data_IF_163077515484
#
_entry.id   IF_163077515484
#
_cell.length_a   1.000
_cell.length_b   1.000
_cell.length_c   1.000
_cell.angle_alpha   90.00
_cell.angle_beta   90.00
_cell.angle_gamma   90.00
#
_symmetry.space_group_name_H-M   'P 1'
#
loop_
_entity.id
_entity.type
_entity.pdbx_description
1 polymer ?
#
# COMPACT_ATOMS: atom_id res chain seq x y z
N UNK A 1 8.56 -41.51 61.40
CA UNK A 1 7.56 -41.36 60.48
C UNK A 1 8.67 -40.70 59.47
N UNK A 2 8.22 -41.73 57.89
CA UNK A 2 9.41 -41.98 56.62
C UNK A 2 9.88 -40.49 55.97
N UNK A 3 10.46 -40.17 55.58
CA UNK A 3 11.16 -40.02 54.37
C UNK A 3 10.31 -40.13 53.04
N UNK A 4 9.56 -38.99 52.53
CA UNK A 4 9.13 -39.50 51.32
C UNK A 4 9.87 -39.68 50.09
N UNK A 5 10.48 -40.25 49.43
CA UNK A 5 11.32 -40.79 48.10
C UNK A 5 10.83 -39.75 47.11
N UNK A 6 11.69 -38.35 46.82
CA UNK A 6 11.57 -37.43 46.09
C UNK A 6 11.49 -38.53 44.68
N UNK A 7 10.36 -38.36 43.58
CA UNK A 7 10.59 -39.05 42.40
C UNK A 7 11.54 -38.99 41.51
N UNK A 8 12.28 -39.97 41.51
CA UNK A 8 13.84 -39.81 40.16
C UNK A 8 13.29 -39.34 39.21
N UNK A 9 11.95 -40.15 38.77
CA UNK A 9 11.45 -39.59 37.16
C UNK A 9 11.12 -38.34 37.05
N UNK A 10 10.84 -37.35 37.90
CA UNK A 10 10.30 -35.92 37.97
C UNK A 10 11.41 -35.01 37.85
N UNK A 11 12.47 -35.57 39.04
CA UNK A 11 13.66 -34.63 38.71
C UNK A 11 14.89 -34.98 37.15
N UNK A 12 14.69 -36.24 36.79
CA UNK A 12 14.97 -36.49 35.48
C UNK A 12 14.55 -35.92 34.52
N UNK A 13 13.61 -35.85 34.43
CA UNK A 13 12.58 -35.21 33.33
C UNK A 13 12.84 -33.54 33.51
N UNK A 14 12.80 -33.07 34.42
CA UNK A 14 13.32 -31.35 34.80
C UNK A 14 14.51 -30.66 34.63
N UNK A 15 15.27 -31.60 34.64
CA UNK A 15 16.76 -31.60 33.92
C UNK A 15 17.04 -31.83 32.80
N UNK A 16 16.10 -33.30 31.87
CA UNK A 16 16.00 -32.79 30.72
C UNK A 16 15.63 -31.72 30.01
N UNK A 17 14.72 -31.56 30.80
CA UNK A 17 13.81 -29.89 29.67
C UNK A 17 14.83 -28.75 29.55
N UNK A 18 15.53 -28.48 31.13
CA UNK A 18 16.39 -27.73 31.12
C UNK A 18 17.67 -27.97 29.61
N UNK A 19 18.45 -28.80 30.17
CA UNK A 19 19.14 -29.56 28.88
C UNK A 19 19.13 -29.36 27.34
N UNK A 20 17.58 -29.32 27.34
CA UNK A 20 16.59 -29.66 25.67
C UNK A 20 16.90 -27.90 25.72
N UNK A 21 15.90 -26.91 26.73
CA UNK A 21 16.37 -25.71 26.31
C UNK A 21 17.97 -24.88 26.57
N UNK A 22 18.51 -25.22 27.04
CA UNK A 22 20.19 -25.19 26.51
C UNK A 22 20.66 -25.33 25.59
N UNK A 23 20.47 -26.50 25.09
CA UNK A 23 21.08 -27.20 23.52
C UNK A 23 20.30 -26.40 22.26
N UNK A 24 19.03 -26.13 22.48
CA UNK A 24 18.14 -25.16 21.59
C UNK A 24 18.46 -23.50 21.97
N UNK A 25 19.11 -23.11 23.02
CA UNK A 25 19.43 -21.77 22.99
C UNK A 25 20.54 -21.65 22.11
N UNK A 26 21.65 -22.76 22.50
CA UNK A 26 23.16 -22.70 20.96
C UNK A 26 22.93 -23.05 20.07
N UNK A 27 21.70 -22.87 19.25
CA UNK A 27 21.35 -23.48 18.15
C UNK A 27 20.86 -22.48 17.58
N UNK A 28 20.52 -21.15 18.30
CA UNK A 28 19.77 -20.08 17.61
C UNK A 28 21.22 -19.12 17.89
N UNK A 29 22.11 -19.21 16.85
CA UNK A 29 23.06 -17.90 16.42
C UNK A 29 22.14 -17.90 14.99
N UNK A 30 20.89 -16.64 15.53
CA UNK A 30 20.52 -15.64 14.84
C UNK A 30 21.72 -14.92 14.00
N UNK A 31 21.98 -15.09 12.33
CA UNK A 31 22.61 -13.97 11.81
C UNK A 31 22.64 -12.65 12.72
N UNK A 32 23.34 -12.46 12.79
CA UNK A 32 23.73 -10.85 12.85
C UNK A 32 23.80 -10.35 11.90
N UNK A 33 22.72 -9.57 11.19
CA UNK A 33 22.72 -9.02 10.57
C UNK A 33 23.21 -7.77 10.48
N UNK A 34 24.70 -7.24 10.43
CA UNK A 34 25.62 -6.23 10.44
C UNK A 34 25.01 -4.99 9.72
N UNK A 35 23.51 -4.96 10.03
CA UNK A 35 23.10 -3.50 9.32
C UNK A 35 24.46 -2.36 9.68
N UNK A 36 24.94 -2.20 8.38
CA UNK A 36 25.88 -0.86 8.59
C UNK A 36 24.77 0.28 8.32
N UNK A 37 24.32 0.77 9.52
CA UNK A 37 23.28 1.83 9.76
C UNK A 37 24.67 2.22 10.91
N UNK A 38 24.73 3.63 9.89
CA UNK A 38 25.70 4.63 11.04
C UNK A 38 25.25 4.40 12.42
N UNK A 39 25.60 3.51 13.48
CA UNK A 39 25.21 3.88 14.49
C UNK A 39 24.82 5.36 15.67
N UNK A 40 24.41 5.91 15.69
CA UNK A 40 23.63 7.27 16.51
C UNK A 40 25.04 8.00 16.96
N UNK A 41 26.05 6.80 17.64
CA UNK A 41 26.99 7.01 18.15
C UNK A 41 28.13 7.97 17.33
N UNK A 42 28.09 8.23 15.92
CA UNK A 42 28.61 8.73 15.18
C UNK A 42 28.10 10.30 14.66
N UNK A 43 26.89 10.46 15.45
CA UNK A 43 26.26 11.78 15.61
C UNK A 43 26.61 12.77 16.72
N UNK A 44 27.66 11.92 17.60
CA UNK A 44 27.88 12.42 19.05
C UNK A 44 29.31 13.58 19.08
N UNK A 45 30.13 14.06 17.20
CA UNK A 45 29.86 15.49 16.82
C UNK A 45 29.11 16.38 16.31
N UNK A 46 28.10 16.20 17.64
CA UNK A 46 27.39 17.94 17.28
C UNK A 46 28.39 18.65 18.00
N UNK A 47 28.94 19.19 16.62
CA UNK A 47 29.47 21.17 17.45
C UNK A 47 28.87 21.71 18.59
N UNK A 48 28.76 21.86 19.52
CA UNK A 48 28.16 22.56 20.91
C UNK A 48 28.13 23.42 20.14
N UNK A 49 27.06 24.20 19.55
CA UNK A 49 26.18 25.22 19.03
C UNK A 49 25.11 26.13 20.58
N UNK A 50 25.33 27.17 20.45
CA UNK A 50 25.01 27.53 21.51
C UNK A 50 23.10 27.55 20.98
N UNK A 51 22.15 27.48 21.67
CA UNK A 51 20.66 27.79 21.43
C UNK A 51 20.64 29.00 20.96
N UNK A 52 20.09 28.63 19.65
CA UNK A 52 19.52 29.79 18.22
C UNK A 52 18.17 29.36 18.16
N UNK A 53 16.91 29.94 18.87
CA UNK A 53 15.69 29.80 18.88
C UNK A 53 15.12 30.42 17.57
N UNK A 54 14.51 30.04 16.98
CA UNK A 54 13.85 30.53 15.47
C UNK A 54 12.39 30.39 15.15
N UNK A 55 11.47 30.81 13.97
CA UNK A 55 10.23 30.73 13.92
C UNK A 55 10.40 31.00 12.30
N UNK A 56 11.07 31.35 11.59
CA UNK A 56 10.97 31.57 10.11
C UNK A 56 11.87 30.62 9.58
N UNK A 57 11.18 29.66 9.10
CA UNK A 57 11.69 28.34 8.05
C UNK A 57 12.10 29.02 7.31
N UNK A 58 12.13 29.99 6.45
CA UNK A 58 13.21 30.34 4.90
C UNK A 58 14.65 30.74 5.52
N UNK A 59 14.53 31.77 6.74
CA UNK A 59 15.78 32.24 6.72
C UNK A 59 16.83 30.50 7.66
N UNK A 60 15.83 29.86 7.95
CA UNK A 60 16.76 28.75 8.85
C UNK A 60 17.08 27.68 7.35
N UNK A 61 16.42 27.67 6.31
CA UNK A 61 17.07 27.39 5.40
C UNK A 61 17.99 27.79 4.66
N UNK A 62 17.79 29.21 4.68
CA UNK A 62 18.82 29.94 4.26
C UNK A 62 20.08 29.58 4.66
N UNK A 63 20.10 29.65 6.29
CA UNK A 63 21.34 29.42 7.04
C UNK A 63 21.50 28.00 7.19
N UNK A 64 20.90 27.16 6.85
CA UNK A 64 21.61 25.82 6.37
C UNK A 64 22.10 25.52 5.01
N UNK A 65 21.73 25.85 4.22
CA UNK A 65 22.43 26.25 2.68
C UNK A 65 23.57 26.82 2.93
N UNK A 66 24.27 28.32 3.66
CA UNK A 66 25.50 28.80 3.90
C UNK A 66 26.13 27.95 4.54
N UNK A 67 26.16 26.80 5.61
CA UNK A 67 26.62 26.00 6.19
C UNK A 67 27.06 24.43 6.25
N UNK A 68 26.21 24.17 5.61
CA UNK A 68 26.06 22.91 5.12
C UNK A 68 26.00 22.41 3.37
N UNK A 69 24.58 22.65 3.27
CA UNK A 69 24.04 22.94 1.62
C UNK A 69 24.33 21.63 1.24
N UNK A 70 23.63 21.35 -0.38
CA UNK A 70 23.19 20.07 -0.84
C UNK A 70 24.43 19.16 -1.11
N UNK A 71 25.39 19.82 -1.40
CA UNK A 71 26.66 19.20 -1.69
C UNK A 71 27.15 18.21 -0.84
N UNK A 72 27.57 18.89 0.59
CA UNK A 72 27.75 17.90 1.93
C UNK A 72 26.83 17.17 2.00
N UNK A 73 25.70 17.53 1.84
CA UNK A 73 24.03 16.20 2.61
C UNK A 73 24.28 15.05 1.44
N UNK A 74 24.17 15.65 -0.22
CA UNK A 74 24.27 14.48 -1.38
C UNK A 74 25.68 13.56 -0.90
N UNK A 75 26.89 13.87 -0.61
CA UNK A 75 27.94 12.81 -0.07
C UNK A 75 27.20 12.46 0.95
N UNK A 76 27.11 12.79 2.12
CA UNK A 76 26.73 11.98 3.22
C UNK A 76 25.76 10.93 2.44
N UNK A 77 25.07 11.16 2.03
CA UNK A 77 23.92 10.06 1.75
C UNK A 77 24.23 9.13 0.59
N UNK A 78 25.44 9.70 0.00
CA UNK A 78 25.46 8.56 -1.58
C UNK A 78 25.82 7.31 -1.36
N UNK A 79 26.06 6.57 -0.22
CA UNK A 79 25.39 4.91 -0.27
C UNK A 79 24.47 4.33 -0.39
N UNK A 80 23.67 5.08 0.12
CA UNK A 80 21.90 4.82 0.41
C UNK A 80 21.55 4.65 -1.02
N UNK A 81 21.85 5.67 -2.14
CA UNK A 81 21.80 5.74 -3.53
C UNK A 81 22.11 4.58 -4.13
N UNK A 82 22.98 3.90 -3.26
CA UNK A 82 23.87 3.02 -4.61
C UNK A 82 23.61 1.26 -4.10
N UNK A 83 23.34 1.13 -2.53
CA UNK A 83 23.46 -0.47 -1.80
C UNK A 83 21.79 -0.60 -1.98
N UNK A 84 21.01 -0.45 -3.26
CA UNK A 84 19.95 -1.35 -3.10
C UNK A 84 20.13 -3.00 -3.94
N UNK A 85 20.86 -3.63 -3.43
CA UNK A 85 21.20 -4.72 -4.49
C UNK A 85 21.69 -5.47 -3.07
N UNK A 86 21.15 -5.80 -2.29
CA UNK A 86 21.62 -7.19 -1.07
C UNK A 86 20.32 -8.16 -0.80
N UNK A 87 20.57 -9.25 -0.75
CA UNK A 87 19.85 -10.71 -1.10
C UNK A 87 19.18 -10.80 0.45
N UNK A 88 18.50 -9.29 1.03
CA UNK A 88 17.59 -10.07 1.68
C UNK A 88 16.37 -9.68 1.16
N UNK A 89 14.80 -10.32 1.81
CA UNK A 89 13.57 -10.04 1.48
C UNK A 89 13.32 -8.13 1.52
N UNK A 90 12.84 -7.92 -0.01
CA UNK A 90 12.97 -6.62 -0.40
C UNK A 90 11.72 -6.16 0.84
N UNK A 91 11.76 -4.96 1.48
CA UNK A 91 10.52 -4.22 2.06
C UNK A 91 9.51 -3.91 1.25
N UNK A 92 10.08 -3.85 0.14
CA UNK A 92 9.29 -2.98 -1.42
C UNK A 92 9.49 -3.95 -1.97
N UNK A 93 7.94 -3.96 -3.00
CA UNK A 93 8.09 -4.59 -4.32
C UNK A 93 8.85 -4.08 -4.97
N UNK A 94 9.62 -4.65 -6.17
CA UNK A 94 10.01 -4.45 -7.30
C UNK A 94 9.27 -4.10 -8.21
N UNK A 95 9.00 -3.03 -8.70
CA UNK A 95 8.15 -2.27 -10.01
C UNK A 95 8.29 -2.64 -10.93
N UNK A 96 9.87 -2.82 -11.56
CA UNK A 96 10.04 -3.17 -12.50
C UNK A 96 10.44 -4.58 -12.98
N UNK A 97 10.40 -5.22 -11.77
CA UNK A 97 10.06 -7.11 -12.05
C UNK A 97 8.77 -7.62 -12.72
N UNK A 98 7.53 -6.64 -12.62
CA UNK A 98 6.16 -6.92 -12.78
C UNK A 98 6.44 -6.78 -14.34
N UNK A 99 6.86 -7.91 -15.13
CA UNK A 99 7.16 -8.85 -16.70
C UNK A 99 7.21 -7.75 -17.66
N UNK A 100 8.17 -8.43 -18.86
CA UNK A 100 8.28 -7.93 -19.74
C UNK A 100 7.10 -7.87 -20.36
N UNK A 101 7.09 -6.61 -21.52
CA UNK A 101 5.81 -6.39 -22.59
C UNK A 101 5.53 -7.30 -23.53
N UNK A 102 6.31 -8.27 -23.73
CA UNK A 102 6.47 -9.21 -24.33
C UNK A 102 4.97 -10.00 -24.47
N UNK A 103 4.87 -10.17 -23.55
CA UNK A 103 4.04 -11.15 -22.67
C UNK A 103 2.77 -11.12 -22.72
N UNK A 104 2.72 -9.82 -22.89
CA UNK A 104 0.75 -9.25 -22.29
C UNK A 104 -0.43 -9.85 -23.96
N UNK A 105 -1.20 -10.55 -23.50
CA UNK A 105 -2.23 -10.87 -24.39
C UNK A 105 -3.12 -10.00 -24.41
N UNK A 106 -3.91 -9.30 -22.61
CA UNK A 106 -4.49 -8.44 -23.09
C UNK A 106 -4.60 -7.11 -23.15
N UNK A 107 -4.95 -6.64 -23.85
CA UNK A 107 -4.97 -4.33 -24.13
C UNK A 107 -5.83 -4.11 -23.27
N UNK A 108 -6.95 -4.85 -22.68
CA UNK A 108 -8.09 -3.88 -21.39
C UNK A 108 -8.12 -5.29 -20.11
N UNK A 109 -8.09 -4.32 -18.77
CA UNK A 109 -8.23 -5.06 -17.93
C UNK A 109 -9.45 -4.20 -17.09
N UNK A 110 -10.72 -4.65 -16.67
CA UNK A 110 -11.59 -3.69 -15.83
C UNK A 110 -11.84 -4.28 -14.39
N UNK A 111 -11.60 -3.54 -13.62
CA UNK A 111 -11.94 -3.91 -12.27
C UNK A 111 -13.11 -2.98 -11.34
N UNK A 112 -13.78 -4.06 -11.42
CA UNK A 112 -15.07 -3.21 -10.04
C UNK A 112 -14.89 -3.47 -9.11
N UNK A 113 -14.57 -2.52 -8.05
CA UNK A 113 -15.40 -2.39 -6.52
C UNK A 113 -16.46 -2.64 -5.86
N UNK A 114 -16.59 -3.11 -5.30
CA UNK A 114 -17.42 -3.80 -4.76
C UNK A 114 -17.67 -3.66 -3.35
N UNK A 115 -19.17 -2.87 -2.93
CA UNK A 115 -19.54 -2.62 -1.69
C UNK A 115 -18.70 -1.25 -1.05
N UNK A 116 -18.80 -0.80 0.26
CA UNK A 116 -18.40 0.32 0.60
C UNK A 116 -16.93 0.00 0.73
N UNK A 117 -16.15 1.46 0.51
CA UNK A 117 -14.90 1.73 0.44
C UNK A 117 -14.41 2.73 1.02
N UNK A 118 -13.28 2.84 1.38
CA UNK A 118 -12.36 4.78 1.66
C UNK A 118 -11.68 4.69 0.74
N UNK A 119 -11.47 4.12 -0.48
CA UNK A 119 -10.99 4.34 -1.21
C UNK A 119 -11.24 5.65 -2.10
N UNK A 120 -10.79 6.75 -2.53
CA UNK A 120 -11.22 8.04 -3.36
C UNK A 120 -11.62 7.63 -4.51
N UNK A 121 -12.91 9.07 -4.69
CA UNK A 121 -13.37 8.66 -5.83
C UNK A 121 -12.38 9.01 -7.21
N UNK A 122 -11.49 9.86 -6.98
CA UNK A 122 -10.45 10.23 -8.05
C UNK A 122 -9.58 8.70 -8.47
N UNK A 123 -9.78 7.87 -7.27
CA UNK A 123 -9.36 6.47 -8.17
C UNK A 123 -10.23 6.06 -9.63
N UNK A 124 -11.32 6.29 -9.37
CA UNK A 124 -12.74 5.62 -10.53
C UNK A 124 -12.14 6.30 -11.28
N UNK A 125 -11.73 5.79 -12.46
CA UNK A 125 -10.69 6.57 -14.06
C UNK A 125 -10.29 5.21 -15.02
N UNK A 126 -10.26 5.52 -16.17
CA UNK A 126 -9.45 4.44 -16.91
C UNK A 126 -8.08 5.13 -17.08
N UNK A 127 -7.35 4.26 -16.97
CA UNK A 127 -6.00 4.72 -16.53
C UNK A 127 -4.94 4.26 -18.13
N UNK A 128 -4.20 4.24 -18.46
CA UNK A 128 -3.39 3.87 -19.20
C UNK A 128 -1.86 4.00 -19.00
N UNK A 129 -1.81 2.34 -19.03
CA UNK A 129 -0.26 1.59 -17.62
C UNK A 129 0.46 1.34 -18.86
N UNK A 130 1.43 0.75 -18.54
CA UNK A 130 2.45 0.67 -19.81
C UNK A 130 1.78 -0.41 -20.94
N UNK A 131 3.18 -0.99 -21.46
CA UNK A 131 3.01 -2.06 -22.81
C UNK A 131 1.25 -1.49 -23.40
N UNK A 132 1.05 -0.61 -23.92
CA UNK A 132 -0.25 -0.20 -24.34
C UNK A 132 -1.58 -0.92 -23.49
N UNK A 133 -1.61 -1.31 -22.07
CA UNK A 133 -2.75 -1.55 -21.20
C UNK A 133 -3.45 -0.61 -20.85
N UNK A 134 -4.80 -0.78 -21.06
CA UNK A 134 -6.03 0.18 -20.21
C UNK A 134 -6.40 -0.52 -19.12
N UNK A 135 -6.57 0.17 -18.29
CA UNK A 135 -7.23 -0.32 -16.95
C UNK A 135 -8.33 0.62 -16.71
N UNK A 136 -9.16 0.15 -16.50
CA UNK A 136 -10.95 0.94 -15.84
C UNK A 136 -10.89 -0.02 -14.86
N UNK A 137 -10.79 1.12 -13.55
CA UNK A 137 -10.74 0.82 -12.19
C UNK A 137 -12.73 1.81 -12.19
N UNK A 138 -12.81 1.04 -11.38
CA UNK A 138 -14.71 1.97 -11.68
C UNK A 138 -15.64 0.98 -9.95
N UNK A 139 -16.06 2.14 -9.62
CA UNK A 139 -17.20 1.60 -8.70
C UNK A 139 -18.51 1.37 -9.21
N UNK A 140 -18.48 1.86 -10.54
CA UNK A 140 -19.90 1.81 -11.53
C UNK A 140 -20.09 0.29 -12.16
N UNK A 141 -21.25 -0.50 -11.70
CA UNK A 141 -21.40 -2.04 -12.31
C UNK A 141 -22.00 -1.77 -14.46
N UNK A 142 -22.16 -0.65 -14.52
CA UNK A 142 -22.58 -0.27 -15.73
C UNK A 142 -21.74 0.30 -16.63
N UNK A 143 -20.43 0.70 -15.85
CA UNK A 143 -18.92 1.03 -17.01
C UNK A 143 -18.46 -0.43 -16.66
N UNK A 144 -18.31 -1.47 -16.22
CA UNK A 144 -17.60 -2.42 -15.90
C UNK A 144 -18.63 -3.68 -15.69
N UNK A 145 -19.64 -3.75 -16.82
CA UNK A 145 -20.40 -5.10 -17.24
C UNK A 145 -19.55 -6.06 -17.53
N UNK A 146 -19.34 -7.48 -16.67
CA UNK A 146 -18.33 -8.42 -16.68
C UNK A 146 -17.13 -8.23 -16.65
N UNK A 147 -16.78 -7.79 -15.36
CA UNK A 147 -15.67 -7.46 -15.52
C UNK A 147 -14.41 -8.11 -14.67
N UNK A 148 -13.26 -7.89 -15.12
CA UNK A 148 -12.33 -9.19 -15.34
C UNK A 148 -11.76 -9.40 -13.82
N UNK A 149 -11.87 -8.41 -13.13
CA UNK A 149 -11.64 -8.40 -11.50
C UNK A 149 -12.44 -7.87 -10.63
N UNK A 150 -13.14 -8.47 -9.34
CA UNK A 150 -13.89 -7.68 -8.31
C UNK A 150 -12.99 -7.70 -7.61
N UNK A 151 -12.62 -6.29 -7.05
CA UNK A 151 -12.05 -5.59 -5.49
C UNK A 151 -13.24 -5.68 -4.56
N UNK A 152 -12.91 -6.75 -3.43
CA UNK A 152 -13.20 -6.09 -2.46
C UNK A 152 -12.79 -5.56 -1.22
N UNK A 153 -13.05 -4.41 -0.51
CA UNK A 153 -12.14 -3.93 0.42
C UNK A 153 -13.21 -4.31 1.83
N UNK A 154 -12.30 -4.68 2.67
CA UNK A 154 -13.15 -4.72 3.86
C UNK A 154 -14.17 -5.83 4.30
N UNK A 155 -14.36 -6.35 3.23
CA UNK A 155 -15.40 -7.82 2.45
C UNK A 155 -14.75 -8.71 2.45
N UNK A 156 -14.83 -10.00 3.44
CA UNK A 156 -14.34 -11.31 2.58
C UNK A 156 -15.04 -11.66 1.38
N UNK A 157 -14.10 -11.83 0.33
CA UNK A 157 -14.59 -12.16 -0.94
C UNK A 157 -15.35 -13.56 -0.76
N UNK A 158 -16.36 -13.81 -1.92
CA UNK A 158 -16.50 -15.17 -2.01
C UNK A 158 -15.95 -16.23 -1.63
N UNK A 159 -16.15 -17.33 -1.05
CA UNK A 159 -15.57 -18.38 -1.03
C UNK A 159 -15.41 -19.51 -2.17
N UNK A 160 -16.44 -19.71 -2.92
CA UNK A 160 -16.41 -20.32 -4.39
C UNK A 160 -16.57 -19.47 -5.55
N UNK A 161 -15.27 -19.64 -6.65
CA UNK A 161 -15.37 -19.20 -7.85
C UNK A 161 -15.70 -20.20 -9.17
N UNK A 162 -16.23 -19.69 -10.03
CA UNK A 162 -16.71 -20.69 -11.14
C UNK A 162 -15.63 -20.91 -12.36
N UNK A 163 -15.57 -21.25 -12.98
CA UNK A 163 -14.67 -21.34 -14.31
C UNK A 163 -15.26 -19.86 -14.76
N UNK A 164 -14.33 -18.86 -15.48
CA UNK A 164 -15.22 -17.92 -16.34
C UNK A 164 -15.90 -16.72 -15.52
N UNK A 165 -15.25 -17.48 -14.22
CA UNK A 165 -16.05 -15.94 -13.09
C UNK A 165 -14.63 -14.91 -13.04
N UNK A 166 -14.42 -13.50 -12.54
CA UNK A 166 -13.98 -12.57 -12.19
C UNK A 166 -13.09 -13.10 -11.24
N UNK A 167 -11.94 -12.73 -11.18
CA UNK A 167 -11.14 -12.38 -10.56
C UNK A 167 -11.20 -12.11 -8.95
N UNK A 168 -10.78 -12.83 -7.58
CA UNK A 168 -11.51 -12.15 -6.78
C UNK A 168 -10.34 -11.10 -6.07
N UNK A 169 -10.22 -10.02 -6.05
CA UNK A 169 -9.27 -9.56 -5.44
C UNK A 169 -9.80 -8.99 -3.89
N UNK A 170 -8.89 -9.11 -3.15
CA UNK A 170 -8.66 -8.49 -1.70
C UNK A 170 -8.07 -7.76 -0.92
N UNK A 171 -8.66 -6.75 -0.62
CA UNK A 171 -7.02 -5.51 0.08
C UNK A 171 -7.85 -5.27 1.58
N UNK A 172 -6.70 -5.13 2.36
CA UNK A 172 -6.80 -5.22 3.78
C UNK A 172 -5.62 -4.31 3.87
N UNK A 173 -5.40 -3.04 4.34
CA UNK A 173 -4.27 -2.56 4.36
C UNK A 173 -3.85 -2.14 6.39
N UNK A 174 -4.79 -2.76 7.13
CA UNK A 174 -4.68 -3.09 8.51
C UNK A 174 -3.77 -3.95 8.96
N UNK A 175 -2.45 -3.57 10.09
CA UNK A 175 -1.92 -3.94 10.62
C UNK A 175 -2.33 -5.67 11.18
N UNK A 176 -3.54 -5.88 11.31
CA UNK A 176 -3.83 -7.35 12.13
C UNK A 176 -4.57 -8.24 10.96
N UNK A 177 -5.06 -7.74 9.60
CA UNK A 177 -5.42 -8.33 8.66
C UNK A 177 -4.44 -9.44 8.05
N UNK A 178 -4.98 -11.03 7.96
CA UNK A 178 -4.40 -11.62 7.33
C UNK A 178 -5.02 -12.13 5.97
N UNK A 179 -4.82 -12.79 4.70
CA UNK A 179 -5.32 -13.52 3.71
C UNK A 179 -7.00 -14.71 4.21
N UNK A 180 -7.43 -14.01 3.32
CA UNK A 180 -8.89 -14.57 3.55
C UNK A 180 -9.13 -16.08 3.11
N UNK A 181 -8.04 -16.37 2.71
CA UNK A 181 -8.13 -17.94 1.41
C UNK A 181 -9.07 -17.85 0.73
N UNK A 182 -9.89 -16.95 -0.09
CA UNK A 182 -10.67 -17.25 -0.85
C UNK A 182 -10.51 -16.07 -2.07
N UNK A 183 -9.23 -15.25 -1.55
CA UNK A 183 -9.07 -14.28 -2.85
C UNK A 183 -8.24 -15.11 -4.05
N UNK A 184 -7.83 -14.40 -5.11
CA UNK A 184 -7.32 -14.74 -5.62
C UNK A 184 -6.06 -13.45 -6.11
N UNK A 185 -5.83 -12.50 -5.71
CA UNK A 185 -5.01 -11.79 -5.53
C UNK A 185 -5.10 -10.68 -4.34
N UNK A 186 -4.18 -10.98 -3.42
CA UNK A 186 -4.20 -10.16 -1.96
C UNK A 186 -3.68 -9.17 -1.65
N UNK A 187 -3.87 -7.89 -1.69
CA UNK A 187 -3.58 -6.12 -1.65
C UNK A 187 -3.18 -5.84 -0.15
N UNK A 188 -2.21 -5.67 0.22
CA UNK A 188 -1.48 -5.12 1.38
C UNK A 188 -0.42 -4.40 1.39
N UNK A 189 0.10 -4.19 2.96
CA UNK A 189 1.24 -2.88 2.77
C UNK A 189 2.93 -3.63 2.66
N UNK A 190 2.54 -4.93 2.72
CA UNK A 190 3.28 -5.79 3.00
C UNK A 190 4.41 -6.10 1.72
N UNK A 191 5.62 -6.26 1.60
CA UNK A 191 6.31 -6.52 0.03
C UNK A 191 5.79 -8.21 -0.70
N UNK A 192 5.51 -9.04 0.75
CA UNK A 192 5.51 -10.70 0.18
C UNK A 192 3.78 -10.93 0.48
N UNK A 193 2.77 -9.74 -0.45
CA UNK A 193 1.75 -10.25 -0.62
C UNK A 193 1.26 -9.88 -2.04
N UNK A 194 0.54 -10.54 -2.97
CA UNK A 194 0.97 -10.29 -4.06
C UNK A 194 0.70 -8.86 -4.59
N UNK A 195 0.00 -8.05 -4.15
CA UNK A 195 0.72 -6.75 -4.13
C UNK A 195 0.58 -5.92 -3.71
N UNK A 196 1.90 -4.90 -3.19
CA UNK A 196 2.11 -3.81 -1.93
C UNK A 196 1.52 -2.39 -2.05
N UNK A 197 0.55 -2.00 -1.38
CA UNK A 197 -0.10 -0.26 -1.43
C UNK A 197 0.69 0.03 0.02
N UNK A 198 1.77 0.94 -0.19
CA UNK A 198 2.16 1.80 1.20
C UNK A 198 1.14 3.20 1.12
N UNK A 199 1.46 3.86 2.42
CA UNK A 199 0.38 5.06 2.67
C UNK A 199 0.82 6.06 2.47
N UNK A 200 2.39 5.93 1.11
CA UNK A 200 2.90 7.13 0.65
C UNK A 200 2.16 7.93 -0.09
N UNK A 201 1.14 7.54 -0.83
CA UNK A 201 0.04 8.00 -2.02
C UNK A 201 -0.41 9.03 -1.79
N UNK A 202 -0.03 10.23 -2.91
CA UNK A 202 -1.23 11.28 -2.49
C UNK A 202 -2.72 11.03 -2.20
N UNK A 203 -3.21 10.15 -3.08
CA UNK A 203 -4.50 9.73 -3.00
C UNK A 203 -5.05 9.72 -1.54
N UNK A 204 -3.89 9.21 -0.80
CA UNK A 204 -4.74 9.46 1.23
C UNK A 204 -4.65 10.90 1.24
N UNK A 205 -4.10 12.14 0.60
CA UNK A 205 -3.90 13.00 0.73
C UNK A 205 -5.06 14.43 -0.55
N UNK A 206 -5.98 13.57 -0.76
CA UNK A 206 -7.11 14.42 -1.73
C UNK A 206 -7.54 15.66 -1.45
N UNK A 207 -8.35 15.76 0.00
CA UNK A 207 -8.52 16.62 0.47
C UNK A 207 -7.56 18.19 0.96
N UNK A 208 -5.97 18.16 0.79
CA UNK A 208 -4.91 18.68 1.05
C UNK A 208 -5.69 20.40 1.06
N UNK A 209 -5.42 21.40 1.81
CA UNK A 209 -5.08 22.57 2.17
C UNK A 209 -3.33 22.83 1.71
N UNK A 210 -2.53 23.21 0.55
CA UNK A 210 -1.54 23.41 0.04
C UNK A 210 -1.19 24.48 0.73
N UNK A 211 -1.47 25.11 1.75
CA UNK A 211 -0.88 26.49 2.45
C UNK A 211 -0.02 25.59 3.91
N UNK A 212 1.23 25.89 3.46
CA UNK A 212 1.96 25.29 4.46
C UNK A 212 2.73 26.95 5.32
N UNK A 213 2.66 27.16 6.43
CA UNK A 213 3.23 27.91 7.18
C UNK A 213 4.80 28.27 6.88
N UNK A 214 5.44 29.38 6.57
CA UNK A 214 6.43 29.47 6.86
C UNK A 214 7.22 29.68 8.31
N UNK A 215 5.93 29.98 8.93
CA UNK A 215 6.20 30.66 10.41
C UNK A 215 6.21 29.17 11.08
N UNK A 216 6.86 28.89 12.29
CA UNK A 216 6.51 27.81 13.43
C UNK A 216 6.43 28.69 14.45
N UNK A 217 5.55 27.49 15.11
CA UNK A 217 4.73 28.03 16.80
C UNK A 217 6.45 27.97 17.34
N UNK A 218 6.49 29.50 18.35
CA UNK A 218 7.42 29.73 19.15
C UNK A 218 7.27 29.03 21.18
N UNK A 219 5.82 28.70 21.06
CA UNK A 219 6.37 28.15 22.60
C UNK A 219 5.12 26.72 22.28
N UNK A 220 4.76 26.79 21.20
CA UNK A 220 4.47 25.20 21.38
C UNK A 220 5.04 24.40 20.07
N UNK A 221 5.88 23.36 20.46
CA UNK A 221 6.78 22.67 19.34
C UNK A 221 5.95 21.55 18.64
N UNK A 222 5.49 21.16 19.49
CA UNK A 222 4.65 19.47 19.04
C UNK A 222 3.47 19.14 18.83
N UNK A 223 3.05 19.39 17.59
CA UNK A 223 1.60 18.62 17.52
C UNK A 223 1.20 17.21 17.76
N UNK A 224 0.35 16.59 17.78
CA UNK A 224 -0.21 15.14 18.09
C UNK A 224 -2.09 15.28 17.91
N UNK A 225 -2.26 13.92 17.19
CA UNK A 225 -3.88 13.72 17.06
C UNK A 225 -4.15 12.66 16.93
N UNK A 226 -4.85 12.27 17.73
CA UNK A 226 -5.88 10.92 18.23
C UNK A 226 -7.32 10.55 18.58
N UNK A 227 -7.87 9.83 17.33
CA UNK A 227 -9.29 9.77 17.51
C UNK A 227 -9.46 8.14 18.30
N UNK A 228 -8.72 7.35 17.90
CA UNK A 228 -8.52 6.04 18.44
C UNK A 228 -7.83 5.77 19.93
N UNK A 229 -8.52 5.67 20.81
CA UNK A 229 -7.30 5.79 22.15
C UNK A 229 -7.08 4.64 22.78
N UNK A 230 -5.98 4.19 21.97
CA UNK A 230 -5.45 2.99 22.76
C UNK A 230 -4.66 2.96 23.66
N UNK A 231 -4.50 1.72 25.37
CA UNK A 231 -3.75 2.28 26.45
C UNK A 231 -2.49 2.29 26.18
N UNK A 232 -1.46 1.16 25.28
CA UNK A 232 -0.28 1.50 25.02
C UNK A 232 0.04 2.82 24.48
N UNK A 233 -0.65 3.22 22.99
CA UNK A 233 -0.51 4.35 22.47
C UNK A 233 -0.46 5.72 22.89
N UNK A 234 -1.40 5.81 23.98
CA UNK A 234 -1.64 6.91 24.82
C UNK A 234 -0.81 7.02 25.71
N UNK A 235 -0.32 6.21 26.37
CA UNK A 235 0.36 5.92 27.54
C UNK A 235 2.10 6.59 26.88
N UNK A 236 2.11 6.23 26.06
CA UNK A 236 3.37 5.92 25.02
C UNK A 236 3.53 7.84 24.70
N UNK A 237 2.53 8.11 24.03
CA UNK A 237 2.22 9.68 24.17
C UNK A 237 2.37 10.66 24.87
N UNK A 238 1.48 10.47 26.28
CA UNK A 238 1.41 10.94 27.47
C UNK A 238 2.89 11.54 28.26
N UNK A 239 3.64 9.79 27.84
CA UNK A 239 4.99 10.14 28.40
C UNK A 239 5.87 11.02 27.59
N UNK A 240 6.05 11.26 26.59
CA UNK A 240 6.66 11.86 25.94
C UNK A 240 5.96 13.54 25.92
N UNK A 241 4.99 14.02 25.56
CA UNK A 241 4.00 15.06 25.18
C UNK A 241 4.33 15.91 26.90
N UNK A 242 3.92 15.15 27.81
CA UNK A 242 4.67 15.78 29.57
C UNK A 242 5.67 16.79 29.33
N UNK A 243 6.82 16.23 28.72
CA UNK A 243 7.86 16.57 28.81
C UNK A 243 8.00 18.02 28.10
N UNK A 244 7.45 18.59 26.90
CA UNK A 244 7.54 19.00 25.79
C UNK A 244 6.29 20.50 25.76
N UNK A 245 6.63 21.17 25.17
CA UNK A 245 5.40 21.63 24.63
C UNK A 245 4.55 21.46 23.84
N UNK A 246 3.37 20.94 23.98
CA UNK A 246 2.55 20.63 22.41
C UNK A 246 1.19 20.74 22.89
N UNK A 247 0.55 20.83 20.95
CA UNK A 247 -1.04 20.82 21.39
C UNK A 247 -1.23 19.26 21.20
N UNK A 248 -2.66 18.63 21.65
CA UNK A 248 -2.85 17.28 21.54
C UNK A 248 -4.45 17.48 20.74
N UNK A 249 -4.65 17.11 19.50
CA UNK A 249 -6.09 17.48 18.93
C UNK A 249 -6.33 15.72 18.99
N UNK A 250 -7.47 15.59 18.57
CA UNK A 250 -8.47 14.44 18.42
C UNK A 250 -9.34 14.08 19.49
N UNK A 251 -10.18 13.25 19.80
CA UNK A 251 -10.69 12.54 21.14
C UNK A 251 -9.04 11.66 21.86
N UNK A 252 -8.38 12.11 21.94
CA UNK A 252 -7.03 11.54 23.15
C UNK A 252 -6.33 12.32 23.69
N UNK A 253 -6.32 12.53 24.97
CA UNK A 253 -5.42 13.53 25.39
C UNK A 253 -5.44 15.13 24.94
N UNK A 254 -6.49 15.21 24.50
CA UNK A 254 -6.89 16.27 24.12
C UNK A 254 -6.44 17.27 24.97
N UNK A 255 -5.80 18.51 24.70
CA UNK A 255 -5.71 19.94 25.80
C UNK A 255 -5.88 21.13 24.79
N UNK A 256 -6.84 21.39 23.68
CA UNK A 256 -7.10 22.32 23.22
C UNK A 256 -8.12 22.89 23.17
N UNK A 257 -9.40 21.69 23.29
CA UNK A 257 -10.77 22.03 23.79
C UNK A 257 -11.82 21.72 22.87
N UNK A 258 -11.03 20.79 22.20
CA UNK A 258 -12.06 20.01 21.00
C UNK A 258 -11.26 19.37 19.41
N UNK A 259 -11.96 18.49 18.54
CA UNK A 259 -11.55 18.57 17.33
C UNK A 259 -11.18 19.54 16.67
N UNK A 260 -11.99 20.24 16.59
CA UNK A 260 -12.35 21.28 15.42
C UNK A 260 -11.21 22.50 15.90
N UNK A 261 -10.78 22.62 16.96
CA UNK A 261 -10.14 23.63 17.48
C UNK A 261 -9.08 24.14 16.58
N UNK A 262 -8.31 23.27 15.82
CA UNK A 262 -7.27 23.46 14.77
C UNK A 262 -7.79 24.69 14.03
N UNK A 263 -8.96 25.21 13.73
CA UNK A 263 -9.88 25.95 12.48
C UNK A 263 -9.94 26.89 13.50
N UNK A 264 -9.79 27.57 14.94
CA UNK A 264 -10.15 28.29 15.24
C UNK A 264 -8.46 29.19 15.90
N UNK A 265 -7.83 28.00 15.94
CA UNK A 265 -6.05 28.47 15.90
C UNK A 265 -5.42 28.96 14.32
N UNK A 266 -6.56 28.12 13.53
CA UNK A 266 -5.37 28.28 12.36
C UNK A 266 -6.38 28.92 11.51
N UNK A 267 -6.85 29.82 11.20
CA UNK A 267 -8.07 30.17 10.12
C UNK A 267 -8.02 30.02 8.98
N UNK A 268 -6.55 30.13 8.29
CA UNK A 268 -6.40 30.22 7.26
C UNK A 268 -6.31 28.80 6.59
N UNK A 269 -6.17 27.87 7.17
CA UNK A 269 -6.40 26.51 7.22
C UNK A 269 -8.00 26.08 6.75
N UNK A 270 -8.82 27.17 6.83
CA UNK A 270 -10.24 27.08 6.32
C UNK A 270 -9.76 26.38 4.40
N UNK A 271 -10.44 25.55 4.23
CA UNK A 271 -10.49 25.34 2.59
C UNK A 271 -11.81 26.05 2.28
N UNK A 272 -12.57 26.47 2.51
CA UNK A 272 -13.76 26.59 1.92
C UNK A 272 -14.61 27.31 3.06
N UNK A 273 -15.07 28.49 2.83
CA UNK A 273 -15.90 29.62 4.03
C UNK A 273 -17.24 28.50 3.88
N UNK A 274 -17.75 28.16 2.85
CA UNK A 274 -19.28 27.81 2.21
C UNK A 274 -19.60 26.33 2.34
N UNK A 275 -18.52 25.53 3.29
CA UNK A 275 -19.19 24.27 3.38
C UNK A 275 -18.43 23.66 5.19
N UNK A 276 -19.45 22.94 5.73
CA UNK A 276 -19.10 22.62 6.62
C UNK A 276 -17.84 22.13 6.94
N UNK A 277 -16.37 22.27 7.91
CA UNK A 277 -15.26 22.23 7.73
C UNK A 277 -15.09 21.19 8.66
N UNK A 278 -14.72 20.34 7.58
CA UNK A 278 -14.51 18.59 8.56
C UNK A 278 -12.66 18.36 9.39
N UNK A 279 -12.80 17.98 9.99
CA UNK A 279 -11.73 17.92 11.27
C UNK A 279 -10.25 17.75 10.27
N UNK A 280 -10.46 16.78 9.19
CA UNK A 280 -9.11 16.51 8.35
C UNK A 280 -9.00 17.33 6.99
N UNK A 281 -9.84 18.30 6.67
CA UNK A 281 -9.79 19.27 5.51
C UNK A 281 -8.06 20.42 5.90
N UNK A 282 -8.02 20.21 6.98
CA UNK A 282 -7.43 21.68 7.88
C UNK A 282 -6.14 20.52 7.96
N UNK A 283 -5.76 19.49 8.48
CA UNK A 283 -4.87 18.46 9.06
C UNK A 283 -3.23 18.91 8.67
N UNK A 284 -3.46 18.57 7.19
CA UNK A 284 -1.87 18.88 6.98
C UNK A 284 -1.37 20.49 7.08
N UNK A 285 -2.12 21.60 6.95
CA UNK A 285 -2.06 23.18 7.37
C UNK A 285 -1.83 23.62 8.57
N UNK A 286 -3.08 22.47 9.85
CA UNK A 286 -2.09 22.63 11.32
C UNK A 286 -1.41 22.74 11.48
N UNK A 287 -0.79 21.05 11.20
CA UNK A 287 0.66 20.61 11.24
C UNK A 287 1.61 21.17 10.81
N UNK A 288 1.78 21.97 9.92
CA UNK A 288 2.56 22.95 9.39
C UNK A 288 3.06 23.92 10.40
N UNK A 289 1.95 24.50 11.13
CA UNK A 289 2.42 25.65 12.29
C UNK A 289 3.32 25.01 12.97
N UNK A 290 3.73 23.98 13.32
CA UNK A 290 4.12 23.14 14.36
C UNK A 290 5.99 22.60 13.86
N UNK A 291 6.78 22.94 14.39
CA UNK A 291 7.80 22.11 14.61
C UNK A 291 8.26 20.35 14.34
N UNK A 292 7.15 20.13 15.02
CA UNK A 292 7.55 18.41 15.38
C UNK A 292 6.16 18.08 15.20
N UNK A 293 5.70 16.71 14.70
CA UNK A 293 4.60 15.95 14.52
C UNK A 293 4.88 14.29 15.14
N UNK A 294 3.71 14.22 16.51
CA UNK A 294 4.02 13.13 16.78
C UNK A 294 3.23 11.73 16.02
N UNK A 295 3.73 10.96 15.47
CA UNK A 295 3.68 10.54 14.50
C UNK A 295 3.70 8.33 15.06
N UNK A 296 2.88 8.34 16.11
CA UNK A 296 2.55 7.03 16.50
C UNK A 296 1.37 6.38 15.80
N UNK A 297 1.83 5.07 15.46
CA UNK A 297 1.17 3.73 15.33
C UNK A 297 0.43 3.53 16.20
N UNK A 298 -0.61 2.80 15.46
CA UNK A 298 -1.73 1.74 16.20
C UNK A 298 -1.31 0.51 16.93
N UNK A 299 -0.10 0.23 16.20
CA UNK A 299 0.55 -1.02 16.49
C UNK A 299 2.01 -1.10 16.03
N UNK A 300 3.07 -1.49 16.69
CA UNK A 300 4.17 -2.14 16.09
C UNK A 300 4.67 -2.92 15.21
N UNK A 301 4.30 -3.03 13.85
CA UNK A 301 4.50 -4.30 13.13
C UNK A 301 5.60 -3.73 12.10
N UNK A 302 5.91 -4.39 11.90
CA UNK A 302 7.25 -4.54 10.15
C UNK A 302 6.31 -3.95 9.19
N UNK A 303 7.29 -3.23 8.82
CA UNK A 303 6.51 -2.35 7.22
C UNK A 303 5.53 -2.04 7.45
N UNK A 304 5.00 -1.50 8.41
CA UNK A 304 3.36 -1.04 8.75
C UNK A 304 3.78 0.66 9.14
N UNK A 305 3.85 1.32 7.96
CA UNK A 305 4.36 2.42 8.15
C UNK A 305 3.06 3.44 7.54
N UNK A 306 2.29 4.26 8.29
CA UNK A 306 0.87 4.68 7.87
C UNK A 306 0.66 6.19 7.39
N UNK A 307 -0.39 6.64 6.68
CA UNK A 307 -0.59 8.04 7.16
C UNK A 307 -0.15 8.97 7.50
N UNK A 308 0.27 8.54 8.86
CA UNK A 308 0.34 9.02 10.34
C UNK A 308 1.83 10.15 10.07
N UNK A 309 2.87 9.27 9.47
CA UNK A 309 4.60 9.85 9.12
C UNK A 309 4.14 10.38 8.00
N UNK A 310 3.55 10.14 6.93
CA UNK A 310 3.40 10.64 5.87
C UNK A 310 3.07 12.30 5.51
N UNK A 311 1.21 12.33 6.34
CA UNK A 311 1.19 13.60 6.92
C UNK A 311 1.98 14.30 6.98
N UNK A 312 2.54 14.30 8.24
CA UNK A 312 3.60 14.99 9.03
C UNK A 312 4.99 15.46 8.26
N UNK A 313 5.78 14.63 6.80
CA UNK A 313 6.15 14.69 6.20
C UNK A 313 5.90 15.93 5.20
N UNK A 314 4.69 15.65 4.77
CA UNK A 314 4.15 16.40 3.65
C UNK A 314 3.72 17.72 4.48
N UNK A 315 3.44 17.71 5.71
CA UNK A 315 2.87 19.06 6.48
C UNK A 315 4.02 20.13 6.48
N UNK A 316 5.52 19.71 6.19
CA UNK A 316 6.83 20.30 6.47
C UNK A 316 7.27 20.38 7.69
N UNK A 317 6.35 19.36 8.83
CA UNK A 317 6.62 19.55 10.11
C UNK A 317 7.93 18.04 9.95
N UNK A 318 8.81 17.75 11.34
CA UNK A 318 9.48 17.08 11.50
C UNK A 318 8.97 16.00 11.99
N UNK A 319 8.19 14.63 11.75
CA UNK A 319 8.01 13.41 12.54
C UNK A 319 8.57 12.90 13.69
N UNK A 320 8.02 12.81 15.13
CA UNK A 320 9.03 12.23 15.78
C UNK A 320 8.15 10.64 15.91
N UNK A 321 8.88 9.57 15.48
CA UNK A 321 7.76 8.27 14.92
C UNK A 321 8.30 7.52 15.69
N UNK A 322 7.15 6.48 16.12
CA UNK A 322 7.00 5.51 17.07
C UNK A 322 6.17 4.31 16.20
N UNK A 323 6.56 3.07 15.79
CA UNK A 323 5.99 2.03 14.57
C UNK A 323 6.36 1.05 14.26
N UNK A 324 6.68 0.75 13.36
CA UNK A 324 7.83 -0.06 12.39
C UNK A 324 9.31 0.01 12.39
N UNK A 325 9.68 -1.36 12.93
CA UNK A 325 10.83 -1.12 13.21
C UNK A 325 12.16 -0.74 12.09
N UNK A 326 11.86 -0.95 10.98
CA UNK A 326 12.03 -0.73 9.74
C UNK A 326 11.76 0.00 8.68
N UNK A 327 11.29 1.13 9.38
CA UNK A 327 10.86 2.52 9.35
C UNK A 327 12.27 2.96 7.95
N UNK A 328 12.84 3.40 7.79
CA UNK A 328 13.86 3.90 7.06
C UNK A 328 14.02 2.67 5.97
N UNK A 329 13.92 2.36 5.70
CA UNK A 329 13.05 1.14 4.41
C UNK A 329 12.08 1.77 3.59
N UNK A 330 11.84 2.83 4.25
CA UNK A 330 9.76 3.93 3.42
C UNK A 330 10.13 5.09 3.50
N UNK A 331 11.31 5.69 4.27
CA UNK A 331 11.32 7.11 4.46
C UNK A 331 12.85 7.50 3.78
N UNK A 332 12.93 8.80 3.56
CA UNK A 332 14.27 9.50 3.30
C UNK A 332 15.24 9.41 3.97
N UNK A 333 16.48 9.76 3.71
CA UNK A 333 17.07 10.07 4.84
C UNK A 333 16.81 10.64 5.61
N UNK A 334 17.48 10.88 6.99
CA UNK A 334 17.76 12.23 7.66
C UNK A 334 16.23 12.60 7.92
N UNK A 335 14.73 12.33 7.68
CA UNK A 335 13.31 12.76 7.92
C UNK A 335 13.00 12.99 8.54
N UNK A 336 13.56 11.76 9.26
CA UNK A 336 12.49 11.39 10.78
C UNK A 336 13.26 11.84 12.07
N UNK A 337 12.72 11.81 13.49
CA UNK A 337 13.18 11.47 14.42
C UNK A 337 12.68 9.75 15.43
N UNK A 338 13.66 9.28 15.14
CA UNK A 338 13.22 7.71 15.20
C UNK A 338 13.57 7.95 16.75
N UNK A 339 11.88 7.96 17.89
CA UNK A 339 12.52 7.64 18.92
C UNK A 339 12.37 6.43 19.68
N UNK A 340 12.22 5.32 18.95
CA UNK A 340 12.59 4.28 19.60
C UNK A 340 14.47 3.66 19.65
N UNK A 341 15.05 5.06 19.30
CA UNK A 341 16.54 5.15 18.83
C UNK A 341 16.94 5.76 20.51
N UNK A 342 16.14 6.30 21.47
CA UNK A 342 16.56 7.06 23.15
C UNK A 342 16.52 5.92 23.66
N UNK A 343 17.28 6.30 24.98
CA UNK A 343 17.44 5.46 26.01
C UNK A 343 16.06 5.69 27.01
N UNK A 344 15.68 6.50 26.69
CA UNK A 344 14.54 7.05 27.36
C UNK A 344 13.52 8.40 27.28
N UNK A 345 12.29 8.93 27.14
CA UNK A 345 11.78 9.55 27.00
C UNK A 345 12.13 11.22 27.16
N UNK A 346 12.45 11.44 28.18
CA UNK A 346 14.18 12.31 28.49
C UNK A 346 14.71 12.79 27.84
N UNK A 347 15.62 11.60 27.66
CA UNK A 347 17.16 12.20 26.30
C UNK A 347 16.22 12.60 25.04
N UNK A 348 15.29 11.84 24.59
CA UNK A 348 14.46 12.27 23.28
C UNK A 348 13.36 13.61 23.40
N UNK A 349 13.23 13.84 24.28
CA UNK A 349 12.60 15.12 24.80
C UNK A 349 13.96 16.55 24.59
N UNK A 350 14.80 16.03 25.45
CA UNK A 350 15.85 16.87 25.20
C UNK A 350 16.60 17.20 24.07
N UNK A 351 16.62 16.23 23.30
CA UNK A 351 16.92 16.40 21.42
C UNK A 351 16.04 16.80 20.76
N UNK A 352 14.37 16.62 21.10
CA UNK A 352 13.38 17.94 20.30
C UNK A 352 13.82 19.05 20.70
N UNK A 353 14.27 19.66 21.92
CA UNK A 353 14.46 20.70 22.36
C UNK A 353 15.81 21.21 21.66
N UNK A 354 16.71 20.37 21.52
CA UNK A 354 17.93 21.06 21.27
C UNK A 354 17.64 21.34 19.52
N UNK A 355 16.84 20.31 18.97
CA UNK A 355 16.84 20.44 17.32
C UNK A 355 15.44 22.00 17.41
N UNK A 356 14.74 21.70 18.15
CA UNK A 356 13.65 23.30 18.25
C UNK A 356 14.61 24.02 18.33
N UNK A 357 15.95 24.38 18.94
CA UNK A 357 16.63 25.49 19.04
C UNK A 357 18.07 25.39 18.34
N UNK A 358 17.85 25.09 17.05
CA UNK A 358 18.90 24.85 16.36
C UNK A 358 18.50 24.80 14.62
N UNK A 359 18.14 25.86 14.06
CA UNK A 359 17.92 26.34 12.85
C UNK A 359 18.03 25.25 11.62
N UNK A 360 19.48 25.00 11.70
CA UNK A 360 20.73 24.30 10.85
C UNK A 360 20.50 22.31 10.93
N UNK A 361 20.69 22.32 12.47
CA UNK A 361 20.06 21.08 12.56
C UNK A 361 18.10 20.79 12.47
N UNK A 362 17.53 21.24 12.59
CA UNK A 362 15.88 20.82 11.98
C UNK A 362 16.03 21.44 10.57
N UNK A 363 16.77 22.49 9.90
CA UNK A 363 16.87 22.32 7.95
C UNK A 363 17.17 21.28 7.58
N UNK A 364 17.94 20.78 8.65
CA UNK A 364 18.85 18.99 7.70
C UNK A 364 17.64 18.60 7.39
N UNK A 365 16.82 18.40 8.40
CA UNK A 365 15.74 17.13 8.42
C UNK A 365 14.97 17.53 7.16
N UNK A 366 14.66 18.79 6.42
CA UNK A 366 14.23 19.00 5.15
C UNK A 366 15.10 19.01 4.06
N UNK A 367 16.45 18.51 4.24
CA UNK A 367 17.42 18.55 3.28
C UNK A 367 16.96 17.70 2.02
N UNK A 368 16.35 16.75 2.39
CA UNK A 368 16.53 15.17 1.27
C UNK A 368 15.32 15.80 0.28
N UNK A 369 14.56 17.00 0.38
CA UNK A 369 13.51 16.81 -0.70
C UNK A 369 13.80 18.39 -1.85
N UNK A 370 15.11 19.16 -0.38
CA UNK A 370 15.93 20.21 -1.54
C UNK A 370 16.99 19.90 -2.53
N UNK A 371 17.36 18.89 -1.85
CA UNK A 371 18.57 18.55 -2.27
C UNK A 371 18.78 17.25 -3.32
N UNK A 372 17.21 16.09 -3.32
CA UNK A 372 16.43 15.66 -4.25
C UNK A 372 17.52 14.01 -3.63
N UNK A 373 17.30 13.76 -2.54
CA UNK A 373 18.18 12.87 -2.16
C UNK A 373 16.67 11.74 -1.42
N UNK A 374 16.19 11.33 -2.55
CA UNK A 374 14.86 10.11 -2.28
C UNK A 374 14.97 9.00 -1.04
N UNK A 375 16.22 8.67 -1.34
CA UNK A 375 16.55 6.70 -1.17
C UNK A 375 15.62 6.08 -1.73
N UNK A 376 15.10 5.41 -0.50
CA UNK A 376 13.22 4.08 -0.83
C UNK A 376 12.25 4.90 -0.60
N UNK A 377 12.03 6.15 -0.57
CA UNK A 377 11.05 6.69 -0.42
C UNK A 377 10.55 7.02 -1.93
N UNK A 378 11.33 7.07 -3.03
CA UNK A 378 10.45 7.00 -4.24
C UNK A 378 10.11 5.83 -4.43
N UNK A 379 10.64 4.41 -3.95
CA UNK A 379 10.13 3.69 -4.17
C UNK A 379 8.76 3.41 -3.64
N UNK A 380 8.22 3.47 -2.47
CA UNK A 380 7.59 3.57 -1.28
C UNK A 380 6.53 4.11 -2.17
N UNK A 381 6.50 5.34 -2.36
CA UNK A 381 5.41 6.12 -3.44
C UNK A 381 5.29 5.42 -4.49
N UNK A 382 5.93 4.95 -4.77
CA UNK A 382 5.46 3.82 -6.40
C UNK A 382 4.73 2.76 -6.35
N UNK A 383 4.61 2.15 -5.63
CA UNK A 383 4.19 0.90 -4.65
C UNK A 383 3.00 1.18 -3.45
N UNK A 384 2.46 2.97 -4.03
CA UNK A 384 1.49 3.17 -2.83
C UNK A 384 0.23 3.18 -3.39
N UNK A 385 -1.10 3.30 -3.04
CA UNK A 385 -2.45 3.45 -3.88
C UNK A 385 -2.33 4.00 -5.11
N UNK A 386 -1.77 5.28 -5.17
CA UNK A 386 -1.75 5.74 -6.51
C UNK A 386 -1.35 5.37 -7.87
N UNK A 387 -0.53 4.34 -7.67
CA UNK A 387 -0.24 3.40 -8.63
C UNK A 387 -0.43 2.12 -8.95
N UNK A 388 -1.67 1.75 -7.60
CA UNK A 388 -2.41 0.67 -7.49
C UNK A 388 -3.03 -0.21 -8.77
N UNK A 389 -3.90 0.64 -9.76
CA UNK A 389 -5.14 0.12 -10.57
C UNK A 389 -4.04 -0.12 -11.59
N UNK A 390 -2.95 0.54 -12.66
CA UNK A 390 -2.20 -0.39 -13.10
C UNK A 390 -1.35 -1.53 -12.68
N UNK A 391 -1.15 -1.60 -11.39
CA UNK A 391 -0.24 -2.89 -10.82
C UNK A 391 -1.11 -3.46 -10.78
N UNK A 392 -2.44 -4.02 -10.55
CA UNK A 392 -3.06 -4.45 -10.22
C UNK A 392 -3.64 -5.08 -11.29
N UNK A 393 -3.89 -4.25 -12.29
CA UNK A 393 -4.62 -4.39 -13.97
C UNK A 393 -3.52 -5.91 -14.27
N UNK A 394 -2.15 -5.29 -14.58
CA UNK A 394 -0.95 -5.92 -14.94
C UNK A 394 -1.02 -7.74 -14.28
N UNK A 395 -0.86 -7.35 -12.85
CA UNK A 395 -0.89 -8.87 -12.20
C UNK A 395 -2.24 -9.55 -12.84
N UNK A 396 -3.74 -9.11 -12.46
CA UNK A 396 -5.07 -9.57 -13.25
C UNK A 396 -4.91 -10.07 -14.26
N UNK A 397 -4.29 -9.21 -15.15
CA UNK A 397 -3.60 -10.10 -16.74
C UNK A 397 -3.10 -11.45 -16.39
N UNK A 398 -1.83 -11.92 -15.86
CA UNK A 398 -0.87 -12.87 -15.86
C UNK A 398 -1.85 -13.85 -15.24
N UNK A 399 -2.92 -13.47 -14.10
CA UNK A 399 -3.43 -14.99 -13.45
C UNK A 399 -4.84 -14.84 -13.98
N UNK A 400 -5.49 -14.43 -15.23
CA UNK A 400 -6.60 -14.61 -15.93
C UNK A 400 -5.61 -15.89 -16.91
N UNK A 401 -6.59 -17.12 -16.64
CA UNK A 401 -6.51 -18.10 -17.44
C UNK A 401 -6.91 -18.20 -19.08
N UNK A 402 -5.63 -17.73 -19.85
CA UNK A 402 -5.77 -17.90 -21.26
C UNK A 402 -6.70 -18.77 -21.61
N UNK A 403 -8.12 -18.68 -21.65
CA UNK A 403 -9.09 -19.49 -22.29
C UNK A 403 -8.32 -20.17 -23.85
N UNK A 404 -8.57 -21.57 -23.40
CA UNK A 404 -7.87 -22.67 -24.48
C UNK A 404 -6.06 -22.77 -24.48
N UNK A 405 -5.93 -23.65 -23.22
CA UNK A 405 -5.09 -25.09 -23.50
C UNK A 405 -5.91 -26.47 -23.65
N UNK A 406 -6.26 -26.31 -25.01
CA UNK A 406 -6.69 -27.60 -25.25
C UNK A 406 -5.31 -28.82 -25.13
N UNK A 407 -5.17 -29.41 -24.36
CA UNK A 407 -4.34 -30.90 -24.51
C UNK A 407 -4.85 -31.80 -25.58
N UNK A 408 -4.45 -31.64 -26.50
CA UNK A 408 -4.62 -32.51 -27.63
C UNK A 408 -4.15 -34.06 -27.14
N UNK A 409 -4.42 -34.51 -26.51
CA UNK A 409 -4.48 -36.21 -26.13
C UNK A 409 -4.33 -36.94 -27.66
N UNK A 410 -3.51 -37.10 -28.31
CA UNK A 410 -3.19 -37.80 -30.12
C UNK A 410 -3.45 -39.28 -30.11
N UNK A 411 -3.46 -39.52 -28.47
CA UNK A 411 -3.93 -40.90 -28.80
C UNK A 411 -5.16 -41.35 -28.62
N UNK A 412 -6.18 -41.02 -28.25
CA UNK A 412 -7.87 -41.16 -28.09
C UNK A 412 -8.29 -41.22 -29.35
N UNK A 413 -9.15 -42.47 -29.69
CA UNK A 413 -9.74 -42.77 -31.43
C UNK A 413 -11.18 -42.97 -30.63
N UNK A 414 -11.37 -41.84 -30.69
CA UNK A 414 -13.11 -41.30 -30.68
C UNK A 414 -13.42 -39.20 -30.94
N UNK A 415 -14.02 -39.26 -31.81
CA UNK A 415 -14.16 -38.04 -32.35
C UNK A 415 -14.69 -37.30 -31.08
N UNK A 416 -14.40 -35.94 -31.15
CA UNK A 416 -14.88 -34.91 -30.24
C UNK A 416 -16.10 -34.45 -30.80
N UNK A 417 -17.40 -35.15 -29.87
CA UNK A 417 -18.66 -34.12 -29.73
C UNK A 417 -18.51 -33.38 -28.93
N UNK A 418 -19.17 -32.32 -30.25
CA UNK A 418 -19.08 -30.38 -29.62
C UNK A 418 -20.04 -30.40 -28.85
N UNK A 419 -20.30 -30.26 -27.67
CA UNK A 419 -21.42 -29.88 -27.20
C UNK A 419 -21.24 -27.96 -26.95
N UNK A 420 -22.31 -27.50 -27.68
CA UNK A 420 -22.61 -26.22 -27.88
C UNK A 420 -23.48 -26.00 -26.46
N UNK A 421 -23.66 -25.51 -25.55
CA UNK A 421 -24.73 -25.07 -24.83
C UNK A 421 -24.86 -23.43 -25.05
N UNK A 422 -26.30 -23.50 -25.22
CA UNK A 422 -26.89 -22.28 -25.81
C UNK A 422 -28.18 -22.09 -24.66
N UNK A 423 -27.52 -21.31 -23.53
CA UNK A 423 -28.77 -20.91 -22.53
C UNK A 423 -29.79 -20.22 -22.99
N UNK A 424 -30.77 -20.20 -23.59
CA UNK A 424 -31.97 -19.19 -24.14
C UNK A 424 -32.38 -18.91 -22.77
N UNK A 425 -32.78 -17.43 -23.00
CA UNK A 425 -34.30 -16.84 -22.11
C UNK A 425 -35.44 -17.71 -22.34
N UNK A 426 -35.97 -17.59 -21.35
CA UNK A 426 -37.50 -18.11 -21.26
C UNK A 426 -38.21 -18.29 -22.56
N UNK A 427 -39.08 -19.08 -22.63
CA UNK A 427 -40.30 -19.98 -23.45
C UNK A 427 -39.83 -19.78 -24.65
N UNK A 428 -39.32 -21.28 -25.12
CA UNK A 428 -39.61 -22.13 -26.25
C UNK A 428 -39.89 -23.72 -26.17
N UNK A 429 -41.30 -23.86 -25.44
CA UNK A 429 -41.47 -25.24 -25.33
C UNK A 429 -41.74 -26.08 -26.81
N UNK A 430 -41.34 -27.12 -26.50
CA UNK A 430 -41.58 -28.40 -27.09
C UNK A 430 -42.07 -28.99 -28.45
N UNK A 431 -41.00 -28.37 -29.18
CA UNK A 431 -40.79 -28.89 -30.63
C UNK A 431 -39.76 -29.22 -31.33
N UNK A 432 -38.34 -29.42 -30.72
CA UNK A 432 -37.58 -29.80 -31.30
C UNK A 432 -37.02 -31.15 -31.08
N UNK A 433 -38.03 -32.15 -30.87
CA UNK A 433 -37.72 -33.53 -30.07
C UNK A 433 -37.83 -34.53 -31.15
N UNK A 434 -38.03 -34.03 -32.58
CA UNK A 434 -38.45 -35.24 -33.47
C UNK A 434 -37.87 -34.62 -35.37
N UNK A 435 -37.09 -35.14 -35.89
CA UNK A 435 -36.20 -34.89 -36.93
C UNK A 435 -35.00 -34.62 -36.51
N UNK A 436 -33.97 -35.44 -36.27
CA UNK A 436 -33.55 -35.73 -37.55
C UNK A 436 -32.40 -36.77 -37.43
N UNK A 437 -32.35 -37.75 -37.47
CA UNK A 437 -31.18 -38.96 -37.16
C UNK A 437 -30.14 -38.93 -38.60
N UNK A 438 -28.77 -38.69 -38.08
CA UNK A 438 -27.85 -37.94 -39.00
C UNK A 438 -26.71 -39.11 -39.38
N UNK A 439 -27.06 -40.22 -40.48
CA UNK A 439 -26.19 -40.50 -40.61
C UNK A 439 -25.13 -40.25 -42.53
N UNK A 440 -24.23 -39.71 -42.25
CA UNK A 440 -23.23 -38.99 -43.48
C UNK A 440 -23.73 -37.89 -44.31
N UNK A 441 -23.26 -36.64 -43.30
CA UNK A 441 -22.84 -35.26 -44.80
C UNK A 441 -22.18 -34.55 -44.52
N UNK A 442 -21.64 -34.01 -45.61
CA UNK A 442 -19.93 -32.90 -45.71
C UNK A 442 -20.13 -31.38 -45.44
N UNK A 443 -19.14 -30.67 -44.63
CA UNK A 443 -19.01 -29.70 -44.29
C UNK A 443 -19.53 -28.66 -45.09
N UNK A 444 -19.31 -28.84 -46.20
CA UNK A 444 -19.67 -27.17 -47.06
C UNK A 444 -21.36 -26.86 -47.10
N UNK A 445 -22.44 -28.01 -46.84
CA UNK A 445 -23.75 -27.51 -47.29
C UNK A 445 -24.34 -27.24 -45.78
N UNK A 446 -23.82 -27.26 -45.17
CA UNK A 446 -24.35 -26.85 -43.65
C UNK A 446 -24.44 -25.57 -43.31
N UNK A 447 -23.45 -24.98 -43.38
CA UNK A 447 -23.33 -23.64 -43.17
C UNK A 447 -23.93 -22.66 -43.63
N UNK A 448 -24.53 -22.50 -45.16
CA UNK A 448 -25.69 -22.08 -45.56
C UNK A 448 -26.70 -22.68 -44.86
N UNK A 449 -27.04 -23.91 -44.12
CA UNK A 449 -28.31 -24.42 -43.99
C UNK A 449 -28.75 -23.87 -42.42
N UNK A 450 -27.54 -23.62 -41.57
CA UNK A 450 -27.39 -22.77 -40.58
C UNK A 450 -27.93 -21.56 -40.57
N UNK A 451 -27.63 -20.50 -41.48
CA UNK A 451 -27.89 -19.65 -42.04
C UNK A 451 -29.07 -18.87 -42.33
N UNK A 452 -29.59 -19.98 -43.09
CA UNK A 452 -31.19 -20.12 -43.30
C UNK A 452 -31.96 -20.11 -41.62
N UNK A 453 -31.54 -21.14 -40.92
CA UNK A 453 -32.60 -21.67 -39.66
C UNK A 453 -32.60 -20.22 -38.96
N UNK A 454 -31.38 -19.40 -38.64
CA UNK A 454 -31.12 -18.30 -37.99
C UNK A 454 -32.31 -17.03 -38.24
N UNK A 455 -32.71 -16.92 -39.47
CA UNK A 455 -33.71 -15.73 -39.87
C UNK A 455 -33.03 -14.45 -39.73
N UNK A 456 -31.65 -14.32 -40.07
CA UNK A 456 -31.06 -13.53 -40.35
C UNK A 456 -30.69 -13.11 -42.12
N UNK A 457 -31.95 -12.59 -42.54
CA UNK A 457 -31.85 -12.05 -43.55
C UNK A 457 -31.96 -10.23 -43.74
N UNK A 458 -30.82 -10.15 -43.76
CA UNK A 458 -30.81 -8.01 -43.97
C UNK A 458 -29.86 -8.06 -45.08
N UNK A 459 -30.52 -7.75 -45.98
CA UNK A 459 -30.40 -6.84 -47.32
C UNK A 459 -28.41 -6.83 -47.45
N UNK A 460 -27.46 -7.04 -48.06
CA UNK A 460 -26.39 -6.78 -48.29
C UNK A 460 -25.32 -7.44 -47.34
N UNK A 461 -25.23 -9.04 -47.81
CA UNK A 461 -24.52 -9.75 -47.19
C UNK A 461 -23.30 -9.79 -47.82
N UNK A 462 -22.21 -9.24 -47.02
CA UNK A 462 -20.56 -9.76 -47.49
C UNK A 462 -19.90 -9.44 -45.77
N UNK A 463 -20.20 -9.07 -44.69
CA UNK A 463 -19.34 -8.61 -43.65
C UNK A 463 -19.59 -9.86 -41.87
N UNK A 464 -21.04 -10.10 -42.16
CA UNK A 464 -21.04 -11.02 -41.00
C UNK A 464 -20.48 -12.82 -41.15
N UNK A 465 -20.01 -13.46 -42.09
CA UNK A 465 -19.60 -14.77 -42.63
C UNK A 465 -17.69 -14.41 -42.59
N UNK A 466 -17.10 -13.25 -42.37
CA UNK A 466 -15.68 -12.85 -42.48
C UNK A 466 -15.42 -12.59 -41.07
N UNK A 467 -16.47 -11.88 -39.82
CA UNK A 467 -16.26 -12.14 -38.58
C UNK A 467 -16.10 -13.02 -37.95
N UNK A 468 -17.49 -14.28 -38.24
CA UNK A 468 -17.49 -15.79 -37.46
C UNK A 468 -15.58 -16.67 -38.30
N UNK A 469 -15.17 -15.97 -39.16
CA UNK A 469 -14.51 -17.11 -39.82
C UNK A 469 -13.02 -16.23 -39.16
N UNK A 470 -12.93 -15.10 -38.92
CA UNK A 470 -11.96 -14.48 -38.26
C UNK A 470 -11.55 -14.69 -36.59
N UNK A 471 -13.01 -14.99 -36.07
CA UNK A 471 -13.51 -16.02 -34.50
C UNK A 471 -12.94 -16.75 -34.25
N UNK A 472 -12.68 -17.44 -35.31
CA UNK A 472 -12.40 -19.26 -35.60
C UNK A 472 -11.08 -19.13 -36.02
N UNK A 473 -10.41 -18.50 -36.63
CA UNK A 473 -8.66 -18.37 -37.22
C UNK A 473 -8.29 -18.11 -35.89
N UNK A 474 -8.64 -17.26 -35.22
CA UNK A 474 -7.89 -16.40 -34.38
C UNK A 474 -7.49 -17.95 -32.96
N UNK A 475 -8.59 -18.63 -33.17
CA UNK A 475 -8.49 -19.99 -32.33
C UNK A 475 -7.59 -21.11 -32.60
N UNK A 476 -7.24 -21.25 -33.87
CA UNK A 476 -6.23 -22.18 -34.39
C UNK A 476 -5.13 -22.61 -34.87
N UNK A 477 -4.54 -20.85 -34.80
CA UNK A 477 -3.03 -20.15 -34.60
C UNK A 477 -2.59 -20.38 -33.66
N UNK A 478 -2.33 -21.07 -32.30
CA UNK A 478 -0.98 -20.79 -32.18
C UNK A 478 -0.85 -22.57 -31.48
#
# INVERSE_FOLDING_TARGET
MQFKSLNFTIVAMISGFAFIILFFSGLLEFPFASSLVPSIRDSKVAVKRNPDPFTDLLGAFGKWDSEVGCAEFRDKHRQLDRNTSSSAASPLQDIDGFVECGGMKMKHVSVLVKGWTWIPDNLDNLYSCRCGLSCLWTKSPILADKPDALLFETNTPPSMRREGDPLRVYMDLEAGRKRSGHEDIYISYHADDDLQSTYAGALFHNNRNYFLSSYKNKETLVYWSSSRCLPHRNKLAWNLLKLLPYHSFGKCLNNVGGLDMALDLYPDCANNVNSAPKWWDHLHCAMSHYKFVLAIENTVTESYVTEKLFYALDSGAVPIYFGAPNVWDFVPPHSIIDGTKFNSMEELASYVKTVANDPVAYAEYHAWRRCGVLGNYGKTRAVSLDTLPCRLCELAHFRFPSSCNYIIDENSPSFPVFHVFFRSERNLDQKMHDRYRVHDMNIDDDLVRMAEVANIVGDEGTDVAFGIKNMLSDCVVS
#
